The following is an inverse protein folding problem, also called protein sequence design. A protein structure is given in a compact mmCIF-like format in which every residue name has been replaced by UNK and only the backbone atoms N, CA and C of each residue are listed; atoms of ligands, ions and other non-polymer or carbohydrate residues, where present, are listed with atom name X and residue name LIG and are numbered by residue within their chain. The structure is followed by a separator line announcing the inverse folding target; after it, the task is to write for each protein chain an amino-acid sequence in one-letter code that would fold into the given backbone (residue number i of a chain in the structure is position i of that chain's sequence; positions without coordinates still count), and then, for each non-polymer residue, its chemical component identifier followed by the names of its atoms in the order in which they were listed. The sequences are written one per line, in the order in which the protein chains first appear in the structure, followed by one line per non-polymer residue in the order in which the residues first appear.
data_IF_348820464413
#
_entry.id   IF_348820464413
#
_cell.length_a   1.000
_cell.length_b   1.000
_cell.length_c   1.000
_cell.angle_alpha   90.00
_cell.angle_beta   90.00
_cell.angle_gamma   90.00
#
_symmetry.space_group_name_H-M   'P 1'
#
loop_
_entity.id
_entity.type
_entity.pdbx_description
1 polymer ?
#
# COMPACT_ATOMS: atom_id res chain seq x y z
N UNK A 1 62.97 18.56 13.14
CA UNK A 1 61.78 17.72 14.02
C UNK A 1 60.70 17.78 13.24
N UNK A 2 59.81 17.29 12.17
CA UNK A 2 58.64 16.88 12.12
C UNK A 2 58.01 16.07 12.75
N UNK A 3 56.48 16.26 12.81
CA UNK A 3 55.64 15.20 13.72
C UNK A 3 54.71 16.39 14.35
N UNK A 4 53.23 16.14 13.90
CA UNK A 4 52.34 15.54 13.37
C UNK A 4 51.13 15.55 14.06
N UNK A 5 50.24 16.41 13.31
CA UNK A 5 49.20 16.87 14.15
C UNK A 5 47.54 16.80 12.85
N UNK A 6 48.40 15.61 11.95
CA UNK A 6 46.63 15.17 11.03
C UNK A 6 45.92 13.95 11.06
N UNK A 7 46.06 13.74 12.24
CA UNK A 7 45.14 12.30 12.76
C UNK A 7 43.63 12.27 13.12
N UNK A 8 43.60 13.26 13.74
CA UNK A 8 41.98 13.20 14.15
C UNK A 8 40.72 14.27 13.38
N UNK A 9 41.34 14.77 12.37
CA UNK A 9 40.23 15.51 11.55
C UNK A 9 39.37 14.24 10.47
N UNK A 10 40.11 13.31 10.28
CA UNK A 10 39.85 12.36 9.34
C UNK A 10 39.49 11.18 9.94
N UNK A 11 39.25 11.19 11.28
CA UNK A 11 38.70 10.13 12.42
C UNK A 11 37.22 10.73 12.60
N UNK A 12 37.37 12.11 12.69
CA UNK A 12 35.94 12.53 12.75
C UNK A 12 35.18 12.63 11.94
N UNK A 13 35.69 12.82 10.67
CA UNK A 13 34.65 13.12 9.44
C UNK A 13 34.11 11.14 8.65
N UNK A 14 34.76 10.37 9.57
CA UNK A 14 35.08 9.19 9.09
C UNK A 14 33.17 8.88 9.75
N UNK A 15 33.66 9.14 11.11
CA UNK A 15 32.67 8.49 12.52
C UNK A 15 31.20 9.29 11.90
N UNK A 16 31.06 10.90 11.90
CA UNK A 16 30.21 11.32 11.29
C UNK A 16 29.48 10.63 9.68
N UNK A 17 30.62 10.00 8.88
CA UNK A 17 29.53 9.27 7.61
C UNK A 17 29.22 8.27 8.13
N UNK A 18 29.68 7.94 9.33
CA UNK A 18 29.24 6.17 9.73
C UNK A 18 27.64 6.52 10.64
N UNK A 19 27.61 7.70 11.44
CA UNK A 19 26.24 7.76 12.06
C UNK A 19 25.51 8.72 10.96
N UNK A 20 25.78 9.03 9.99
CA UNK A 20 24.17 9.55 9.03
C UNK A 20 24.28 8.58 8.41
N UNK A 21 24.72 7.33 7.39
CA UNK A 21 24.70 6.54 7.15
C UNK A 21 23.84 5.16 7.89
N UNK A 22 24.16 5.59 9.32
CA UNK A 22 23.36 4.37 10.10
C UNK A 22 22.00 4.91 10.37
N UNK A 23 21.98 6.04 10.85
CA UNK A 23 20.47 7.31 10.46
C UNK A 23 19.45 7.21 9.11
N UNK A 24 19.98 6.99 8.13
CA UNK A 24 19.66 6.67 6.81
C UNK A 24 18.87 5.26 6.69
N UNK A 25 19.58 4.56 6.82
CA UNK A 25 19.63 2.76 6.81
C UNK A 25 18.36 1.98 7.75
N UNK A 26 18.43 2.07 8.87
CA UNK A 26 17.51 2.24 10.06
C UNK A 26 17.17 2.84 11.36
N UNK A 27 16.62 4.08 11.12
CA UNK A 27 16.47 5.41 11.88
C UNK A 27 15.56 4.70 13.31
N UNK A 28 14.69 3.69 13.46
CA UNK A 28 14.34 3.29 14.23
C UNK A 28 15.16 2.62 15.19
N UNK A 29 15.76 1.95 14.60
CA UNK A 29 17.25 0.85 15.35
C UNK A 29 18.25 2.17 15.88
N UNK A 30 18.38 3.58 15.45
CA UNK A 30 19.30 4.16 15.92
C UNK A 30 18.81 5.09 17.17
N UNK A 31 17.20 5.28 16.63
CA UNK A 31 16.38 6.07 17.95
C UNK A 31 16.65 5.35 19.43
N UNK A 32 16.97 4.31 18.80
CA UNK A 32 16.81 3.46 20.08
C UNK A 32 18.13 2.60 20.63
N UNK A 33 18.98 3.03 20.00
CA UNK A 33 20.61 2.82 20.38
C UNK A 33 20.95 3.15 21.74
N UNK A 34 21.69 2.56 22.89
CA UNK A 34 22.00 2.89 24.10
C UNK A 34 22.62 4.18 23.62
N UNK A 35 23.25 3.86 23.02
CA UNK A 35 24.17 5.42 22.59
C UNK A 35 24.12 6.73 22.11
N UNK A 36 23.91 7.87 23.33
CA UNK A 36 23.33 8.49 23.63
C UNK A 36 23.92 10.16 21.89
N UNK A 37 24.96 9.94 21.56
CA UNK A 37 25.52 10.92 20.91
C UNK A 37 24.99 10.23 19.65
N UNK A 38 24.54 8.95 19.35
CA UNK A 38 24.28 9.02 17.69
C UNK A 38 22.67 9.60 17.67
N UNK A 39 21.90 8.95 18.55
CA UNK A 39 20.78 9.52 19.01
C UNK A 39 20.42 10.92 19.08
N UNK A 40 21.08 11.88 19.40
CA UNK A 40 21.42 13.38 19.38
C UNK A 40 21.67 13.80 17.99
N UNK A 41 22.84 13.12 17.03
CA UNK A 41 22.93 13.52 15.88
C UNK A 41 22.02 13.36 14.79
N UNK A 42 21.33 12.34 15.05
CA UNK A 42 19.85 11.74 14.00
C UNK A 42 18.83 12.73 14.11
N UNK A 43 18.87 13.14 15.56
CA UNK A 43 17.49 14.17 15.69
C UNK A 43 17.96 15.24 15.03
N UNK A 44 19.24 16.24 15.36
CA UNK A 44 19.39 17.31 14.93
C UNK A 44 19.84 17.68 13.70
N UNK A 45 20.19 16.22 12.60
CA UNK A 45 20.46 16.80 11.42
C UNK A 45 19.44 15.65 10.54
N UNK A 46 18.64 14.88 11.07
CA UNK A 46 17.53 14.50 10.07
C UNK A 46 16.10 14.63 11.22
N UNK A 47 15.22 15.12 10.36
CA UNK A 47 14.06 15.30 10.50
C UNK A 47 13.49 14.10 10.23
N UNK A 48 13.73 12.96 11.29
CA UNK A 48 13.60 11.34 11.10
C UNK A 48 12.37 10.75 11.28
N UNK A 49 11.15 12.08 11.64
CA UNK A 49 10.02 11.62 12.58
C UNK A 49 9.03 12.12 11.17
N UNK A 50 8.48 11.05 10.64
CA UNK A 50 7.87 11.21 9.39
C UNK A 50 6.13 11.20 9.67
N UNK A 51 5.13 11.80 9.51
CA UNK A 51 3.82 11.02 9.75
C UNK A 51 3.43 9.79 9.14
N UNK A 52 2.56 9.21 9.97
CA UNK A 52 2.35 7.69 9.64
C UNK A 52 1.41 7.76 8.14
N UNK A 53 0.44 8.74 8.19
CA UNK A 53 -0.38 8.69 7.14
C UNK A 53 0.38 9.16 5.92
N UNK A 54 1.28 9.80 5.69
CA UNK A 54 2.18 10.51 4.53
C UNK A 54 2.75 8.90 4.27
N UNK A 55 3.68 8.41 5.60
CA UNK A 55 4.18 6.76 5.15
C UNK A 55 3.27 6.16 3.96
N UNK A 56 2.55 5.77 4.81
CA UNK A 56 1.35 4.81 4.41
C UNK A 56 0.70 5.39 2.88
N UNK A 57 0.85 6.65 2.47
CA UNK A 57 0.15 7.40 1.35
C UNK A 57 1.48 6.71 0.42
N UNK A 58 2.34 7.54 0.44
CA UNK A 58 3.88 7.61 -0.16
C UNK A 58 4.23 5.81 -0.68
N UNK A 59 4.30 4.99 0.21
CA UNK A 59 4.75 3.54 0.40
C UNK A 59 3.25 2.99 -0.59
N UNK A 60 2.41 3.60 -1.33
CA UNK A 60 1.65 2.97 -2.21
C UNK A 60 0.85 1.27 -2.17
N UNK A 61 1.25 0.86 -0.99
CA UNK A 61 1.51 -0.62 -0.64
C UNK A 61 -0.38 -1.23 0.25
N UNK A 62 -0.56 0.57 0.82
CA UNK A 62 -1.48 0.44 1.95
C UNK A 62 -2.08 1.20 1.19
N UNK A 63 -4.10 0.88 1.95
CA UNK A 63 -4.97 1.83 2.16
C UNK A 63 -5.62 1.96 3.95
N UNK A 64 -5.44 3.15 4.38
CA UNK A 64 -6.25 3.35 5.45
C UNK A 64 -7.24 3.08 5.59
N UNK A 65 -7.48 2.36 6.37
CA UNK A 65 -9.58 2.06 6.59
C UNK A 65 -9.97 3.34 7.35
N UNK A 66 -11.46 4.32 6.83
CA UNK A 66 -11.87 4.67 6.81
C UNK A 66 -12.50 4.58 8.69
N UNK A 67 -12.81 5.14 9.25
CA UNK A 67 -13.95 5.26 10.48
C UNK A 67 -15.13 5.74 9.93
N UNK A 68 -15.13 6.93 9.09
CA UNK A 68 -16.19 7.68 8.60
C UNK A 68 -17.16 7.10 7.61
N UNK A 69 -16.12 5.95 6.67
CA UNK A 69 -16.60 5.48 5.66
C UNK A 69 -17.28 3.95 5.98
N UNK A 70 -18.42 3.80 5.61
CA UNK A 70 -18.81 2.02 5.97
C UNK A 70 -18.54 1.87 4.83
N UNK A 71 -17.62 1.80 3.42
CA UNK A 71 -17.61 0.77 1.91
C UNK A 71 -16.49 -0.26 2.45
N UNK A 72 -16.04 -0.32 3.52
CA UNK A 72 -14.95 -1.50 3.63
C UNK A 72 -15.31 -2.04 4.83
N UNK A 73 -16.54 -2.41 5.03
CA UNK A 73 -16.64 -3.57 6.44
C UNK A 73 -15.80 -4.87 6.38
N UNK A 74 -15.31 -5.30 4.90
CA UNK A 74 -13.98 -6.30 4.83
C UNK A 74 -12.92 -6.06 5.38
N UNK A 75 -12.29 -5.33 4.84
CA UNK A 75 -11.06 -4.54 4.97
C UNK A 75 -11.36 -4.56 7.10
N UNK A 76 -12.37 -3.60 7.67
CA UNK A 76 -12.66 -3.75 8.63
C UNK A 76 -12.46 -4.84 9.99
N UNK A 77 -13.42 -6.15 9.20
CA UNK A 77 -13.76 -7.24 9.85
C UNK A 77 -11.95 -7.96 9.63
N UNK A 78 -11.25 -7.82 8.57
CA UNK A 78 -10.17 -8.42 8.79
C UNK A 78 -9.14 -8.05 9.69
N UNK A 79 -8.87 -6.90 9.65
CA UNK A 79 -7.87 -6.10 10.80
C UNK A 79 -8.26 -6.37 12.33
N UNK A 80 -9.78 -5.86 12.83
CA UNK A 80 -10.31 -6.87 13.89
C UNK A 80 -10.09 -7.87 14.27
N UNK A 81 -10.43 -9.16 13.14
CA UNK A 81 -10.18 -10.26 13.81
C UNK A 81 -8.38 -10.54 14.32
N UNK A 82 -7.68 -10.04 13.51
CA UNK A 82 -5.95 -9.84 13.57
C UNK A 82 -6.09 -9.27 14.99
N UNK A 83 -6.19 -8.12 15.54
CA UNK A 83 -6.25 -7.16 16.49
C UNK A 83 -6.94 -7.95 17.76
N UNK A 84 -7.58 -8.45 17.82
CA UNK A 84 -8.43 -9.20 18.99
C UNK A 84 -7.65 -10.55 19.91
N UNK A 85 -6.56 -10.90 19.06
CA UNK A 85 -6.48 -11.90 19.22
C UNK A 85 -4.55 -11.50 19.93
N UNK A 86 -4.18 -10.07 19.63
CA UNK A 86 -3.00 -10.09 20.38
C UNK A 86 -3.03 -8.66 21.12
N UNK A 87 -4.28 -7.98 20.86
CA UNK A 87 -4.73 -6.95 21.72
C UNK A 87 -3.47 -6.04 22.13
N UNK A 88 -2.61 -5.73 20.68
CA UNK A 88 -1.50 -5.24 21.15
C UNK A 88 -1.40 -3.47 21.79
N UNK A 89 -2.58 -2.61 21.48
CA UNK A 89 -2.79 -1.62 22.22
C UNK A 89 -3.34 -1.58 24.04
N UNK A 90 -4.09 -3.18 24.04
CA UNK A 90 -4.36 -3.16 25.21
C UNK A 90 -5.49 -2.48 26.08
N UNK A 91 -6.51 -1.64 24.62
CA UNK A 91 -7.31 -0.45 25.35
C UNK A 91 -8.78 -0.97 24.81
N UNK A 92 -9.06 -1.91 24.28
CA UNK A 92 -10.10 -2.39 23.77
C UNK A 92 -10.37 -3.75 24.38
N UNK A 93 -11.20 -4.29 25.35
CA UNK A 93 -11.98 -5.64 25.62
C UNK A 93 -12.86 -6.15 24.91
N UNK A 94 -12.46 -7.44 24.59
CA UNK A 94 -13.63 -7.97 23.25
C UNK A 94 -15.08 -7.74 23.78
N UNK A 95 -15.22 -7.21 22.81
CA UNK A 95 -17.04 -6.97 22.71
C UNK A 95 -17.52 -8.40 22.07
N UNK A 96 -18.89 -8.21 21.99
CA UNK A 96 -19.31 -9.36 21.11
C UNK A 96 -19.29 -9.79 19.82
N UNK A 97 -19.33 -11.30 19.65
CA UNK A 97 -19.41 -11.94 18.31
C UNK A 97 -19.57 -11.49 17.39
N UNK A 98 -18.30 -10.92 16.67
CA UNK A 98 -19.19 -10.72 15.09
C UNK A 98 -18.93 -9.00 14.29
N UNK A 99 -19.21 -8.36 15.15
CA UNK A 99 -19.10 -6.60 15.15
C UNK A 99 -17.52 -6.16 15.38
N UNK A 100 -17.17 -5.63 14.84
CA UNK A 100 -16.20 -4.64 14.57
C UNK A 100 -16.59 -3.51 15.43
N UNK A 101 -16.01 -3.19 16.96
CA UNK A 101 -16.36 -1.98 17.29
C UNK A 101 -16.02 -0.68 17.20
N UNK A 102 -16.60 0.13 17.18
CA UNK A 102 -16.24 1.49 17.00
C UNK A 102 -15.54 1.97 17.61
N UNK A 103 -15.22 1.75 19.07
CA UNK A 103 -13.65 2.33 19.35
C UNK A 103 -12.66 1.80 19.11
N UNK A 104 -12.56 0.50 18.18
CA UNK A 104 -11.42 0.05 17.07
C UNK A 104 -11.38 1.00 15.71
N UNK A 105 -12.42 1.30 15.07
CA UNK A 105 -12.03 1.86 14.42
C UNK A 105 -11.74 4.17 14.88
N UNK A 106 -12.02 4.28 15.94
CA UNK A 106 -11.40 5.19 16.36
C UNK A 106 -10.10 5.40 17.25
N UNK A 107 -9.81 4.02 17.65
CA UNK A 107 -8.22 4.33 18.04
C UNK A 107 -7.31 4.18 16.78
N UNK A 108 -7.98 3.73 15.89
CA UNK A 108 -7.33 3.66 14.77
C UNK A 108 -7.03 5.08 13.74
N UNK A 109 -8.52 5.67 13.68
CA UNK A 109 -8.07 7.57 13.31
C UNK A 109 -7.24 8.33 14.74
N UNK A 110 -6.92 7.96 15.73
CA UNK A 110 -6.06 8.53 16.72
C UNK A 110 -4.56 7.92 16.21
N UNK A 111 -4.61 6.72 16.45
CA UNK A 111 -3.11 6.43 16.09
C UNK A 111 -1.97 6.53 14.72
N UNK A 112 -3.48 6.70 13.72
CA UNK A 112 -2.78 7.05 12.11
C UNK A 112 -2.85 8.54 12.63
N UNK A 113 -2.53 9.55 13.08
CA UNK A 113 -1.92 10.74 13.45
C UNK A 113 -0.74 11.40 14.38
N UNK A 114 -0.04 9.91 14.63
CA UNK A 114 1.04 10.37 15.08
C UNK A 114 2.11 10.66 14.32
N UNK A 115 3.48 10.78 14.01
CA UNK A 115 4.72 10.18 13.62
C UNK A 115 5.29 9.06 14.18
N UNK A 116 6.51 8.75 12.98
CA UNK A 116 7.23 7.45 13.52
C UNK A 116 8.39 7.71 12.97
N UNK A 117 9.46 6.67 13.22
CA UNK A 117 10.66 7.02 12.45
C UNK A 117 11.27 5.92 11.72
N UNK A 118 9.86 5.93 10.74
CA UNK A 118 9.92 5.15 9.59
C UNK A 118 8.85 4.33 9.28
N UNK A 119 9.27 2.84 8.22
CA UNK A 119 8.55 2.21 8.03
C UNK A 119 8.94 0.98 9.07
N UNK A 120 9.98 0.94 9.76
CA UNK A 120 10.90 -0.37 10.87
C UNK A 120 10.08 -0.20 12.30
N UNK A 121 9.52 1.40 12.31
CA UNK A 121 8.87 1.23 13.48
C UNK A 121 8.08 0.32 13.87
N UNK A 122 7.36 -0.10 15.17
CA UNK A 122 6.51 -1.14 15.62
C UNK A 122 5.54 -0.42 15.81
N UNK A 123 4.96 0.97 16.18
CA UNK A 123 3.99 1.91 15.79
C UNK A 123 3.76 1.66 14.58
N UNK A 124 4.42 1.34 13.57
CA UNK A 124 4.01 2.12 12.01
C UNK A 124 3.65 0.66 11.41
N UNK A 125 4.35 -0.82 11.89
CA UNK A 125 3.96 -1.94 11.87
C UNK A 125 2.60 -1.92 12.01
N UNK A 126 2.30 -2.18 13.49
CA UNK A 126 1.02 -2.47 14.28
C UNK A 126 -0.17 -1.43 13.42
N UNK A 127 0.29 0.12 13.36
CA UNK A 127 -0.77 0.76 12.54
C UNK A 127 -1.15 0.04 11.21
N UNK A 128 -0.45 -0.54 10.27
CA UNK A 128 -0.66 -0.79 8.96
C UNK A 128 -1.14 -2.22 8.91
N UNK A 129 -0.89 -2.79 10.06
CA UNK A 129 -1.49 -4.55 10.42
C UNK A 129 -2.84 -4.53 10.89
N UNK A 130 -3.35 -3.10 11.40
CA UNK A 130 -4.64 -3.32 12.24
C UNK A 130 -5.65 -1.99 11.84
N UNK A 131 -4.87 -1.28 11.14
CA UNK A 131 -6.08 0.09 10.66
C UNK A 131 -5.68 -0.09 8.88
N UNK A 132 -4.93 -0.41 8.39
CA UNK A 132 -4.81 -0.96 6.74
C UNK A 132 -5.27 -1.73 6.12
N UNK A 133 -5.40 -1.75 4.70
CA UNK A 133 -5.42 -3.23 4.15
C UNK A 133 -4.84 -2.78 2.87
N UNK A 134 -4.03 -3.90 2.19
CA UNK A 134 -3.76 -3.93 1.29
C UNK A 134 -4.24 -3.20 -0.25
N UNK A 135 -3.50 -2.00 -0.97
CA UNK A 135 -3.58 -1.21 -1.67
C UNK A 135 -4.20 -2.24 -2.87
N UNK A 136 -5.05 -2.24 -3.98
CA UNK A 136 -5.17 -2.48 -4.98
C UNK A 136 -5.26 -1.58 -6.31
N UNK A 137 -5.56 -2.54 -7.39
CA UNK A 137 -5.77 -1.53 -8.54
C UNK A 137 -6.91 -0.90 -8.59
N UNK A 138 -7.91 -1.24 -8.03
CA UNK A 138 -9.26 -0.49 -7.90
C UNK A 138 -8.86 0.96 -7.05
N UNK A 139 -8.32 1.04 -6.14
CA UNK A 139 -7.59 1.99 -4.74
C UNK A 139 -6.91 3.07 -6.30
N UNK A 140 -5.97 2.31 -6.67
CA UNK A 140 -5.10 3.27 -7.50
C UNK A 140 -5.63 3.93 -8.98
N UNK A 141 -6.44 3.37 -9.64
CA UNK A 141 -7.68 3.62 -10.78
C UNK A 141 -8.58 4.83 -9.89
N UNK A 142 -9.27 4.77 -8.29
CA UNK A 142 -9.98 5.84 -7.84
C UNK A 142 -9.47 6.61 -7.44
N UNK A 143 -7.32 6.98 -7.60
CA UNK A 143 -7.02 8.34 -7.04
C UNK A 143 -6.32 8.65 -8.27
N UNK A 144 -6.58 8.34 -9.53
CA UNK A 144 -6.07 8.86 -10.87
C UNK A 144 -6.84 9.79 -11.41
N UNK A 145 -6.74 10.45 -11.38
CA UNK A 145 -7.55 11.98 -12.39
C UNK A 145 -8.69 11.86 -13.59
N UNK A 146 -9.73 11.63 -13.81
CA UNK A 146 -10.10 11.29 -15.14
C UNK A 146 -10.41 9.84 -15.04
N UNK A 147 -9.48 8.89 -14.83
CA UNK A 147 -10.21 7.02 -14.58
C UNK A 147 -11.43 7.18 -14.20
N UNK A 148 -12.44 5.99 -14.78
CA UNK A 148 -13.13 5.69 -14.76
C UNK A 148 -13.39 4.27 -14.89
N UNK A 149 -13.80 3.10 -14.44
CA UNK A 149 -14.17 1.34 -14.50
C UNK A 149 -15.15 1.98 -15.19
N UNK A 150 -15.30 1.06 -16.25
CA UNK A 150 -16.53 1.11 -17.13
C UNK A 150 -17.71 -0.01 -16.94
N UNK A 151 -18.97 0.30 -16.67
CA UNK A 151 -19.56 -0.40 -15.93
C UNK A 151 -19.62 -1.46 -16.34
N UNK A 152 -19.65 -3.15 -15.47
CA UNK A 152 -20.03 -4.16 -15.64
C UNK A 152 -21.43 -4.50 -16.72
N UNK A 153 -22.03 -4.07 -16.20
CA UNK A 153 -23.82 -4.38 -16.66
C UNK A 153 -24.06 -3.20 -17.15
N UNK A 154 -25.27 -2.97 -18.28
CA UNK A 154 -25.70 -1.86 -19.37
C UNK A 154 -24.43 -1.19 -20.02
N UNK A 155 -23.44 -1.97 -20.78
CA UNK A 155 -22.59 -1.28 -21.08
C UNK A 155 -22.06 -2.58 -22.28
N UNK A 156 -22.89 -3.58 -22.61
CA UNK A 156 -23.12 -4.52 -23.44
C UNK A 156 -22.23 -4.28 -24.79
N UNK A 157 -22.73 -3.34 -25.58
CA UNK A 157 -22.39 -2.51 -27.00
C UNK A 157 -20.64 -2.39 -26.57
N UNK A 158 -20.23 -1.72 -25.36
CA UNK A 158 -19.34 -1.20 -24.92
C UNK A 158 -17.99 -2.50 -24.73
N UNK A 159 -18.52 -3.66 -24.06
CA UNK A 159 -17.67 -4.69 -23.93
C UNK A 159 -17.71 -5.32 -25.06
N UNK A 160 -18.79 -5.39 -26.08
CA UNK A 160 -18.75 -6.53 -27.02
C UNK A 160 -17.46 -5.61 -28.41
N UNK A 161 -17.58 -4.52 -28.38
CA UNK A 161 -16.51 -3.73 -29.24
C UNK A 161 -15.00 -3.92 -28.56
N UNK A 162 -15.00 -3.92 -27.23
CA UNK A 162 -13.72 -4.14 -26.42
C UNK A 162 -13.38 -5.63 -27.25
N UNK A 163 -14.43 -6.42 -26.94
CA UNK A 163 -13.92 -7.74 -27.74
C UNK A 163 -13.09 -7.41 -28.86
N UNK A 164 -13.74 -7.32 -29.82
CA UNK A 164 -13.22 -7.19 -31.17
C UNK A 164 -12.19 -7.31 -31.32
N UNK A 165 -11.55 -5.72 -30.54
CA UNK A 165 -9.78 -5.76 -30.25
C UNK A 165 -9.14 -6.15 -29.60
N UNK A 166 -9.70 -7.23 -28.66
CA UNK A 166 -9.36 -7.71 -27.45
C UNK A 166 -8.53 -9.20 -28.10
N UNK A 167 -9.65 -9.72 -29.22
CA UNK A 167 -9.26 -10.65 -30.04
C UNK A 167 -8.31 -10.84 -31.14
N UNK A 168 -7.73 -9.63 -31.52
CA UNK A 168 -7.11 -9.57 -32.64
C UNK A 168 -5.38 -10.02 -31.94
N UNK A 169 -5.26 -10.32 -33.16
CA UNK A 169 -3.66 -11.07 -32.93
C UNK A 169 -2.63 -10.27 -32.93
N UNK A 170 -2.50 -8.85 -33.39
CA UNK A 170 -1.78 -7.88 -32.80
C UNK A 170 -1.66 -7.48 -31.49
N UNK A 171 -2.76 -7.70 -30.74
CA UNK A 171 -2.77 -7.11 -29.17
C UNK A 171 -1.88 -8.00 -28.38
N UNK A 172 -1.12 -7.05 -27.76
CA UNK A 172 -0.47 -8.58 -26.81
C UNK A 172 -0.66 -7.98 -25.66
N UNK A 173 -2.03 -6.91 -25.26
CA UNK A 173 -2.09 -6.96 -23.81
C UNK A 173 -3.26 -7.91 -23.66
N UNK A 174 -3.21 -8.82 -22.62
CA UNK A 174 -4.31 -9.71 -22.16
C UNK A 174 -4.32 -9.80 -20.97
N UNK A 175 -5.68 -9.97 -19.88
CA UNK A 175 -5.69 -10.71 -18.40
C UNK A 175 -5.14 -11.91 -18.73
N UNK A 176 -4.34 -12.22 -17.80
CA UNK A 176 -3.85 -13.20 -16.90
C UNK A 176 -4.55 -14.70 -16.74
N UNK A 177 -4.73 -15.44 -17.41
CA UNK A 177 -5.97 -16.59 -16.99
C UNK A 177 -7.20 -16.72 -17.77
N UNK A 178 -7.36 -15.24 -18.95
CA UNK A 178 -8.79 -15.21 -19.58
C UNK A 178 -8.23 -15.77 -20.72
N UNK A 179 -8.74 -16.71 -21.05
CA UNK A 179 -8.59 -17.95 -22.08
C UNK A 179 -10.14 -18.14 -22.79
N UNK A 180 -9.89 -17.36 -24.34
CA UNK A 180 -10.83 -17.03 -25.47
C UNK A 180 -10.81 -18.56 -26.05
N UNK A 181 -11.69 -19.23 -26.22
CA UNK A 181 -11.54 -20.31 -26.99
C UNK A 181 -11.84 -19.88 -28.37
N UNK A 182 -11.33 -20.62 -29.73
CA UNK A 182 -11.46 -20.98 -30.69
C UNK A 182 -12.50 -20.23 -31.26
N UNK A 183 -13.18 -19.94 -32.24
CA UNK A 183 -14.44 -19.49 -32.80
C UNK A 183 -15.85 -18.89 -32.35
N UNK A 184 -15.18 -18.32 -30.60
CA UNK A 184 -15.61 -17.26 -29.95
C UNK A 184 -15.86 -16.04 -30.59
N UNK A 185 -17.24 -15.64 -30.72
CA UNK A 185 -17.51 -14.35 -31.00
C UNK A 185 -18.07 -13.03 -29.83
N UNK A 186 -18.09 -12.06 -30.13
CA UNK A 186 -18.27 -11.28 -29.66
C UNK A 186 -19.96 -10.83 -28.50
N UNK A 187 -20.75 -11.68 -29.21
CA UNK A 187 -22.17 -12.03 -28.57
C UNK A 187 -21.86 -13.04 -27.84
N UNK A 188 -21.27 -14.04 -27.84
CA UNK A 188 -20.75 -15.18 -26.60
C UNK A 188 -19.73 -15.28 -25.66
N UNK A 189 -18.71 -14.33 -26.00
CA UNK A 189 -17.59 -14.50 -25.28
C UNK A 189 -17.62 -12.63 -24.65
N UNK A 190 -18.08 -11.56 -24.91
CA UNK A 190 -17.65 -10.49 -24.30
C UNK A 190 -17.29 -9.90 -23.16
N UNK A 191 -18.33 -10.82 -22.05
CA UNK A 191 -18.20 -11.44 -20.88
C UNK A 191 -16.82 -11.32 -19.87
N UNK A 192 -15.96 -12.56 -20.84
CA UNK A 192 -14.74 -12.20 -20.43
C UNK A 192 -14.05 -11.51 -20.08
N UNK A 193 -14.10 -10.54 -20.53
CA UNK A 193 -13.52 -9.01 -20.85
C UNK A 193 -13.76 -8.28 -19.33
N UNK A 194 -15.12 -8.27 -19.24
CA UNK A 194 -15.50 -7.57 -18.19
C UNK A 194 -15.20 -8.46 -16.73
N UNK A 195 -15.35 -9.82 -16.72
CA UNK A 195 -14.89 -10.90 -15.95
C UNK A 195 -13.63 -10.79 -15.95
N UNK A 196 -12.66 -10.31 -16.56
CA UNK A 196 -11.52 -10.47 -16.18
C UNK A 196 -11.43 -8.82 -15.79
N UNK A 197 -11.52 -7.67 -15.92
CA UNK A 197 -11.62 -6.66 -15.23
C UNK A 197 -12.37 -6.47 -13.49
N UNK A 198 -13.04 -7.49 -13.43
CA UNK A 198 -13.55 -7.23 -11.85
C UNK A 198 -12.38 -7.90 -11.38
N UNK A 199 -11.90 -8.93 -11.73
CA UNK A 199 -11.01 -9.69 -11.04
C UNK A 199 -9.28 -8.67 -11.10
N UNK A 200 -8.97 -8.53 -12.21
CA UNK A 200 -7.80 -8.04 -12.19
C UNK A 200 -7.92 -5.97 -11.42
N UNK A 201 -8.94 -5.90 -10.86
CA UNK A 201 -8.74 -4.66 -10.18
C UNK A 201 -8.78 -5.03 -8.59
N UNK A 202 -8.84 -6.21 -8.11
CA UNK A 202 -8.88 -6.85 -6.93
C UNK A 202 -7.36 -6.90 -6.85
N UNK A 203 -6.64 -7.24 -7.91
CA UNK A 203 -5.19 -7.63 -7.35
C UNK A 203 -4.42 -6.37 -6.76
N UNK A 204 -3.14 -6.79 -5.90
CA UNK A 204 -3.14 -5.54 -4.75
C UNK A 204 -1.97 -5.23 -5.24
N UNK A 205 -1.35 -4.51 -5.30
CA UNK A 205 -0.18 -3.56 -5.58
C UNK A 205 0.98 -4.28 -5.23
N UNK A 206 1.02 -5.15 -4.15
CA UNK A 206 2.42 -5.84 -3.72
C UNK A 206 2.75 -7.18 -4.37
N UNK A 207 1.57 -7.19 -5.54
CA UNK A 207 1.82 -8.38 -6.34
C UNK A 207 2.48 -8.77 -7.76
N UNK A 208 3.40 -9.52 -7.36
CA UNK A 208 4.12 -9.65 -8.81
C UNK A 208 3.56 -9.28 -10.30
N UNK A 209 2.46 -9.98 -10.50
CA UNK A 209 2.04 -9.29 -11.87
C UNK A 209 1.20 -8.04 -11.21
N UNK A 210 1.31 -7.06 -10.59
CA UNK A 210 0.90 -5.56 -10.35
C UNK A 210 0.77 -5.07 -11.67
N UNK A 211 1.73 -4.89 -12.29
CA UNK A 211 2.32 -3.76 -13.24
C UNK A 211 1.55 -4.00 -14.75
N UNK A 212 1.62 -5.31 -14.41
CA UNK A 212 1.27 -6.05 -16.05
C UNK A 212 -0.35 -6.08 -16.03
N UNK A 213 -0.86 -6.22 -15.06
CA UNK A 213 -2.38 -6.54 -14.70
C UNK A 213 -2.86 -4.78 -14.31
N UNK A 214 -2.18 -3.77 -13.99
CA UNK A 214 -2.68 -2.51 -14.20
C UNK A 214 -2.70 -1.82 -15.65
N UNK A 215 -1.55 -2.27 -16.48
CA UNK A 215 -1.54 -1.65 -17.99
C UNK A 215 -2.91 -2.39 -18.45
N UNK A 216 -3.51 -3.73 -18.19
CA UNK A 216 -4.37 -3.53 -18.77
C UNK A 216 -5.94 -3.85 -18.24
N UNK A 217 -5.61 -3.41 -17.16
CA UNK A 217 -7.23 -2.49 -16.69
C UNK A 217 -7.19 -1.67 -17.46
N UNK A 218 -5.91 -0.47 -17.21
CA UNK A 218 -6.02 1.13 -18.22
C UNK A 218 -6.15 0.52 -19.28
N UNK A 219 -6.21 -0.31 -20.21
CA UNK A 219 -6.45 -0.86 -21.36
C UNK A 219 -7.79 -1.28 -21.75
N UNK A 220 -8.43 -2.03 -20.97
CA UNK A 220 -9.43 -2.42 -21.10
C UNK A 220 -10.89 -2.18 -20.06
N UNK A 221 -10.54 -2.14 -19.13
CA UNK A 221 -11.88 -1.50 -18.07
C UNK A 221 -12.32 -0.12 -17.73
N UNK A 222 -11.34 0.89 -18.58
CA UNK A 222 -11.64 1.96 -18.15
C UNK A 222 -12.49 2.65 -19.18
N UNK A 223 -13.69 3.38 -18.74
CA UNK A 223 -14.55 4.19 -19.45
C UNK A 223 -13.12 5.04 -20.93
N UNK A 224 -13.35 5.07 -22.13
CA UNK A 224 -12.97 5.24 -22.87
C UNK A 224 -13.29 7.42 -23.25
#
# INVERSE_FOLDING_TARGET
MSSGNGGTALGLNRLIADMERRCEENPYSVMNDPNLSIRRHCRLYWNVEESIDILIKTGNERVLLSSTNSSDDAGWKATWEKYKTTNPWKTINETAAGQVPQEFKNLCDQKTKGKVYGKDDPQYTQITEYCARDKTIEDVIGEEVGSKLLAVQGQEAEWKNRFDSYITTQNTIRFKGVVIESGATRDTAYTKISGGCTEAIKIKTTADEYASTLATVRKWCLTS
#
